data_IF_040088268917
#
_entry.id   IF_040088268917
#
_cell.length_a   1.000
_cell.length_b   1.000
_cell.length_c   1.000
_cell.angle_alpha   90.00
_cell.angle_beta   90.00
_cell.angle_gamma   90.00
#
_symmetry.space_group_name_H-M   'P 1'
#
loop_
_entity.id
_entity.type
_entity.pdbx_description
1 polymer ?
#
# COMPACT_ATOMS: atom_id res chain seq x y z
N UNK A 1 46.39 19.29 -3.26
CA UNK A 1 44.61 18.36 -3.69
C UNK A 1 44.36 18.91 -2.26
N UNK A 2 42.97 19.40 -2.05
CA UNK A 2 42.22 19.69 -1.16
C UNK A 2 41.64 18.21 -0.94
N UNK A 3 41.67 17.45 0.07
CA UNK A 3 41.37 15.79 0.18
C UNK A 3 40.25 15.88 0.95
N UNK A 4 40.32 16.76 2.15
CA UNK A 4 38.40 16.82 2.85
C UNK A 4 37.63 17.24 1.73
N UNK A 5 37.88 18.64 1.25
CA UNK A 5 36.83 18.78 -0.12
C UNK A 5 36.36 17.98 -1.23
N UNK A 6 37.80 16.87 -1.40
CA UNK A 6 37.56 15.36 -1.98
C UNK A 6 35.84 14.93 -1.61
N UNK A 7 36.78 14.59 -0.42
CA UNK A 7 35.65 13.38 0.64
C UNK A 7 34.49 13.70 0.59
N UNK A 8 34.24 15.17 0.97
CA UNK A 8 33.26 16.25 1.14
C UNK A 8 32.03 15.43 0.07
N UNK A 9 32.79 15.92 -0.75
CA UNK A 9 31.83 16.07 -2.12
C UNK A 9 31.50 14.44 -2.67
N UNK A 10 32.37 13.70 -2.72
CA UNK A 10 31.88 12.23 -2.56
C UNK A 10 30.81 11.87 -1.85
N UNK A 11 30.94 12.50 -0.89
CA UNK A 11 30.26 12.01 0.60
C UNK A 11 28.37 12.85 0.15
N UNK A 12 28.41 13.86 -0.64
CA UNK A 12 27.50 14.76 -0.76
C UNK A 12 26.55 14.11 -2.29
N UNK A 13 27.59 13.85 -3.39
CA UNK A 13 27.34 12.94 -4.27
C UNK A 13 26.52 11.51 -4.39
N UNK A 14 27.19 10.65 -3.40
CA UNK A 14 26.53 9.17 -2.85
C UNK A 14 25.32 9.58 -1.95
N UNK A 15 24.66 10.46 -1.09
CA UNK A 15 23.45 10.87 -0.48
C UNK A 15 22.82 11.35 -2.08
N UNK A 16 23.20 12.55 -2.54
CA UNK A 16 22.34 12.69 -3.73
C UNK A 16 21.78 11.38 -4.20
N UNK A 17 22.75 10.77 -4.68
CA UNK A 17 22.32 9.84 -5.90
C UNK A 17 21.27 8.35 -5.43
N UNK A 18 21.28 8.39 -3.68
CA UNK A 18 20.80 7.23 -2.85
C UNK A 18 19.45 7.93 -2.57
N UNK A 19 19.33 9.21 -2.50
CA UNK A 19 18.02 9.38 -2.04
C UNK A 19 16.85 9.80 -3.24
N UNK A 20 17.86 10.58 -4.62
CA UNK A 20 17.22 10.33 -6.11
C UNK A 20 16.35 9.13 -6.17
N UNK A 21 17.48 7.82 -5.96
CA UNK A 21 16.78 6.49 -6.43
C UNK A 21 15.84 5.97 -5.40
N UNK A 22 16.02 6.64 -4.35
CA UNK A 22 14.38 6.37 -3.39
C UNK A 22 13.43 6.96 -3.60
N UNK A 23 13.74 8.06 -3.99
CA UNK A 23 12.15 8.74 -4.35
C UNK A 23 11.97 8.28 -5.81
N UNK A 24 12.51 8.44 -6.85
CA UNK A 24 12.17 7.43 -8.04
C UNK A 24 11.16 6.61 -7.27
N UNK A 25 11.57 5.31 -6.94
CA UNK A 25 11.18 3.80 -6.53
C UNK A 25 9.78 4.53 -5.43
N UNK A 26 9.64 4.84 -4.74
CA UNK A 26 8.61 5.62 -3.87
C UNK A 26 7.27 6.02 -4.43
N UNK A 27 7.87 7.04 -5.66
CA UNK A 27 6.85 7.55 -6.68
C UNK A 27 6.33 6.19 -7.51
N UNK A 28 6.98 5.67 -8.01
CA UNK A 28 6.62 4.37 -8.36
C UNK A 28 5.34 3.41 -7.75
N UNK A 29 5.83 3.24 -6.72
CA UNK A 29 4.97 2.59 -5.54
C UNK A 29 3.78 2.89 -5.27
N UNK A 30 3.49 4.33 -5.50
CA UNK A 30 2.57 5.19 -4.92
C UNK A 30 1.89 5.36 -6.43
N UNK A 31 2.02 5.38 -7.43
CA UNK A 31 1.51 5.32 -8.59
C UNK A 31 0.86 3.89 -8.66
N UNK A 32 1.30 3.33 -8.12
CA UNK A 32 0.79 1.39 -8.28
C UNK A 32 -0.37 1.33 -7.26
N UNK A 33 -0.06 1.83 -5.90
CA UNK A 33 -0.91 1.81 -4.75
C UNK A 33 -2.34 2.80 -5.19
N UNK A 34 -1.82 4.56 -6.18
CA UNK A 34 -2.83 4.79 -6.74
C UNK A 34 -4.02 4.01 -7.19
N UNK A 35 -3.51 3.22 -8.59
CA UNK A 35 -4.10 2.41 -9.16
C UNK A 35 -5.05 1.45 -8.59
N UNK A 36 -4.75 0.66 -7.75
CA UNK A 36 -5.15 -0.24 -6.98
C UNK A 36 -6.26 -0.07 -6.14
N UNK A 37 -6.14 1.27 -5.38
CA UNK A 37 -6.97 1.78 -4.67
C UNK A 37 -8.60 2.08 -5.26
N UNK A 38 -8.19 2.46 -6.76
CA UNK A 38 -9.46 2.40 -7.83
C UNK A 38 -10.64 1.20 -7.08
N UNK A 39 -10.28 -0.29 -7.46
CA UNK A 39 -10.07 -1.71 -7.40
C UNK A 39 -10.58 -1.96 -5.46
N UNK A 40 -9.60 -1.23 -5.37
CA UNK A 40 -9.64 -1.80 -3.68
C UNK A 40 -11.44 -1.32 -3.35
N UNK A 41 -11.51 0.14 -3.64
CA UNK A 41 -12.92 0.89 -3.22
C UNK A 41 -13.77 -0.44 -3.45
N UNK A 42 -14.15 -1.01 -4.76
CA UNK A 42 -15.24 -2.13 -5.16
C UNK A 42 -15.66 -2.99 -3.89
N UNK A 43 -14.11 -3.46 -3.86
CA UNK A 43 -13.98 -4.85 -2.45
C UNK A 43 -14.31 -4.50 -1.03
N UNK A 44 -13.85 -2.92 -1.07
CA UNK A 44 -14.25 -2.31 0.62
C UNK A 44 -15.65 -2.25 0.58
N UNK A 45 -17.11 -1.76 -0.70
CA UNK A 45 -18.29 -1.92 -0.65
C UNK A 45 -18.50 -3.01 -0.46
N UNK A 46 -17.99 -4.10 -1.47
CA UNK A 46 -18.42 -5.35 -1.70
C UNK A 46 -18.50 -5.85 0.06
N UNK A 47 -17.44 -6.07 1.05
CA UNK A 47 -17.14 -6.37 2.26
C UNK A 47 -18.01 -5.70 3.23
N UNK A 48 -18.89 -6.54 3.71
CA UNK A 48 -20.09 -6.34 4.45
C UNK A 48 -21.56 -5.69 4.01
N UNK A 49 -21.30 -5.89 2.52
CA UNK A 49 -22.79 -5.72 1.74
C UNK A 49 -23.65 -6.61 1.96
N UNK A 50 -24.98 -6.47 1.53
CA UNK A 50 -26.08 -7.88 1.29
C UNK A 50 -25.17 -8.89 0.50
N UNK A 51 -24.82 -8.62 -0.56
CA UNK A 51 -24.52 -9.32 -1.72
C UNK A 51 -23.03 -10.26 -0.56
N UNK A 52 -21.74 -9.70 -0.15
CA UNK A 52 -21.40 -10.37 0.55
C UNK A 52 -22.28 -11.40 1.64
N UNK A 53 -22.87 -10.95 2.12
CA UNK A 53 -23.84 -11.80 3.09
C UNK A 53 -24.37 -13.21 2.09
N UNK A 54 -25.25 -12.92 1.06
CA UNK A 54 -25.83 -13.99 -0.08
C UNK A 54 -24.70 -14.68 -0.25
N UNK A 55 -23.74 -14.27 -0.66
CA UNK A 55 -22.55 -15.14 -0.66
C UNK A 55 -21.69 -16.36 -0.40
N UNK A 56 -21.71 -15.49 1.46
CA UNK A 56 -21.56 -16.08 2.22
C UNK A 56 -22.88 -17.36 2.35
N UNK A 57 -23.54 -16.80 2.62
CA UNK A 57 -24.80 -18.21 2.80
C UNK A 57 -24.79 -19.00 1.80
N UNK A 58 -24.44 -18.51 0.37
CA UNK A 58 -24.29 -19.76 -0.66
C UNK A 58 -23.26 -20.75 -0.70
N UNK A 59 -22.22 -19.78 -0.28
CA UNK A 59 -20.96 -21.18 0.39
C UNK A 59 -21.34 -21.76 1.03
N UNK A 60 -21.88 -21.59 2.33
CA UNK A 60 -22.42 -22.60 3.57
C UNK A 60 -23.47 -23.89 2.99
N UNK A 61 -24.09 -23.54 1.96
CA UNK A 61 -25.10 -24.10 1.14
C UNK A 61 -24.65 -25.02 0.54
N UNK A 62 -23.23 -24.92 0.15
CA UNK A 62 -22.45 -25.94 -0.67
C UNK A 62 -22.58 -25.21 -2.34
N UNK A 63 -22.79 -23.96 -2.46
CA UNK A 63 -23.16 -23.72 -4.03
C UNK A 63 -21.83 -23.06 -4.47
N UNK A 64 -20.79 -23.32 -4.10
CA UNK A 64 -19.65 -22.80 -4.62
C UNK A 64 -19.04 -24.30 -4.42
N UNK A 65 -18.37 -23.93 -5.76
CA UNK A 65 -17.42 -25.24 -6.25
C UNK A 65 -16.24 -25.35 -5.30
N UNK A 66 -15.77 -26.15 -4.78
CA UNK A 66 -14.39 -26.81 -3.78
C UNK A 66 -13.37 -26.23 -3.60
N UNK A 67 -12.81 -26.21 -5.33
CA UNK A 67 -11.49 -25.92 -5.97
C UNK A 67 -11.20 -24.60 -6.43
N UNK A 68 -12.38 -23.52 -5.91
CA UNK A 68 -12.36 -22.23 -5.66
C UNK A 68 -12.02 -21.81 -4.46
N UNK A 69 -10.97 -20.55 -4.74
CA UNK A 69 -10.48 -19.58 -4.01
C UNK A 69 -11.84 -18.96 -3.52
N UNK A 70 -11.98 -18.98 -2.02
CA UNK A 70 -12.85 -17.70 -1.30
C UNK A 70 -12.55 -17.00 -0.49
N UNK A 71 -10.77 -16.60 -0.30
CA UNK A 71 -10.57 -15.67 0.83
C UNK A 71 -11.68 -14.20 0.95
N UNK A 72 -12.12 -13.99 0.20
CA UNK A 72 -12.92 -12.69 0.39
C UNK A 72 -14.00 -13.05 1.35
N UNK A 73 -14.97 -14.46 1.43
CA UNK A 73 -15.75 -15.15 2.31
C UNK A 73 -15.46 -15.04 3.49
N UNK A 74 -14.20 -15.50 4.07
CA UNK A 74 -13.64 -14.95 5.07
C UNK A 74 -13.76 -13.78 5.49
N UNK A 75 -14.29 -13.51 7.01
CA UNK A 75 -14.66 -12.04 7.81
C UNK A 75 -12.87 -11.61 7.87
N UNK A 76 -11.91 -12.54 8.20
CA UNK A 76 -10.82 -11.73 8.70
C UNK A 76 -9.71 -11.27 7.58
N UNK A 77 -10.04 -11.92 6.54
CA UNK A 77 -9.26 -11.56 4.87
C UNK A 77 -9.43 -9.86 4.47
N UNK A 78 -10.49 -10.20 4.59
CA UNK A 78 -10.95 -8.31 3.65
C UNK A 78 -10.26 -7.32 5.09
N UNK A 79 -10.98 -7.61 6.60
CA UNK A 79 -10.93 -6.66 7.66
C UNK A 79 -9.23 -6.52 7.73
N UNK A 80 -8.50 -7.27 7.92
CA UNK A 80 -7.17 -7.02 7.51
C UNK A 80 -6.96 -6.67 6.86
N UNK A 81 -6.92 -6.59 5.67
CA UNK A 81 -6.60 -5.78 4.68
C UNK A 81 -6.80 -4.27 4.43
N UNK A 82 -8.43 -4.09 5.12
CA UNK A 82 -8.76 -2.17 5.68
C UNK A 82 -8.05 -1.95 6.62
N UNK A 83 -7.44 -2.55 7.20
CA UNK A 83 -6.54 -2.11 8.63
C UNK A 83 -5.36 -1.86 7.97
N UNK A 84 -4.61 -2.68 7.57
CA UNK A 84 -3.38 -2.27 6.74
C UNK A 84 -3.24 -1.18 6.01
N UNK A 85 -4.26 -1.11 4.92
CA UNK A 85 -4.67 0.36 4.09
C UNK A 85 -4.91 1.73 5.04
N UNK A 86 -5.60 1.48 6.27
CA UNK A 86 -5.39 2.30 7.12
C UNK A 86 -4.03 3.02 7.50
N UNK A 87 -3.17 2.09 8.34
CA UNK A 87 -2.06 2.31 8.92
C UNK A 87 -0.81 2.82 7.54
N UNK A 88 -1.13 2.11 6.50
CA UNK A 88 -0.45 3.12 5.52
C UNK A 88 -0.60 4.41 5.16
N UNK A 89 -1.83 4.56 5.17
CA UNK A 89 -2.56 5.81 4.72
C UNK A 89 -1.62 6.97 5.86
N UNK A 90 -2.15 6.42 7.12
CA UNK A 90 -2.16 7.02 8.23
C UNK A 90 0.12 7.25 8.18
N UNK A 91 0.45 6.85 7.92
CA UNK A 91 2.33 6.44 7.97
C UNK A 91 2.26 7.48 6.71
N UNK A 92 1.87 7.01 5.42
CA UNK A 92 1.63 8.03 4.73
C UNK A 92 1.99 9.83 4.50
N UNK A 93 1.00 10.26 5.61
CA UNK A 93 0.49 11.43 5.81
C UNK A 93 1.32 12.05 6.98
N UNK A 94 2.03 11.16 8.09
CA UNK A 94 3.18 11.34 8.79
C UNK A 94 4.43 11.87 8.19
N UNK A 95 4.99 10.94 7.34
CA UNK A 95 5.67 10.66 6.41
C UNK A 95 5.93 12.23 5.33
N UNK A 96 5.11 12.44 4.55
CA UNK A 96 5.08 13.71 3.74
C UNK A 96 4.72 14.76 4.85
N UNK A 97 4.10 14.96 6.10
CA UNK A 97 4.26 15.87 6.68
C UNK A 97 5.61 16.20 7.28
N UNK A 98 6.42 15.51 7.73
CA UNK A 98 7.81 15.58 8.02
C UNK A 98 8.77 16.22 7.20
N UNK A 99 8.16 15.85 5.43
CA UNK A 99 9.19 16.20 4.74
C UNK A 99 8.92 17.48 4.45
N UNK A 100 7.37 17.67 4.55
CA UNK A 100 6.88 19.17 4.27
C UNK A 100 7.93 20.03 5.29
N UNK A 101 7.74 20.14 6.55
CA UNK A 101 8.54 20.94 7.35
C UNK A 101 9.90 21.30 7.68
N UNK A 102 10.28 20.09 7.06
CA UNK A 102 11.82 20.17 6.73
C UNK A 102 12.23 20.48 5.62
N UNK A 103 11.68 20.91 4.42
CA UNK A 103 12.06 21.04 2.95
C UNK A 103 11.93 22.66 2.83
#
# INVERSE_FOLDING_TARGET
MNDELIKRIQKMDSILEKHTAALEKLNAALDEYEESNKEYQELSDYYSSQTWFDDYDAEAAGEIPEDMTRAVLSEDAVFNLIGEQLNTAIRMLETGTEAVKNG
#
